data_IF_097946834342
#
_entry.id   IF_097946834342
#
_cell.length_a   1.000
_cell.length_b   1.000
_cell.length_c   1.000
_cell.angle_alpha   90.00
_cell.angle_beta   90.00
_cell.angle_gamma   90.00
#
_symmetry.space_group_name_H-M   'P 1'
#
loop_
_entity.id
_entity.type
_entity.pdbx_description
1 polymer ?
#
# COMPACT_ATOMS: atom_id res chain seq x y z
N UNK A 1 -7.98 22.53 -18.85
CA UNK A 1 -8.58 22.56 -20.23
C UNK A 1 -7.59 21.05 -21.13
N UNK A 2 -8.52 20.49 -21.82
CA UNK A 2 -8.04 18.92 -22.71
C UNK A 2 -7.24 19.38 -24.06
N UNK A 3 -5.54 19.13 -23.79
CA UNK A 3 -4.86 19.41 -25.20
C UNK A 3 -5.31 18.98 -26.84
N UNK A 4 -5.42 19.51 -27.27
CA UNK A 4 -6.03 19.21 -28.60
C UNK A 4 -5.32 17.20 -29.17
N UNK A 5 -4.05 17.69 -29.15
CA UNK A 5 -3.57 15.63 -29.13
C UNK A 5 -3.88 14.93 -28.27
N UNK A 6 -5.04 15.02 -27.18
CA UNK A 6 -5.25 13.96 -25.99
C UNK A 6 -6.48 13.41 -26.74
N UNK A 7 -6.64 12.07 -26.36
CA UNK A 7 -7.39 11.49 -26.60
C UNK A 7 -8.48 11.21 -25.27
N UNK A 8 -9.84 11.44 -25.35
CA UNK A 8 -10.98 11.51 -24.08
C UNK A 8 -12.05 11.05 -24.69
N UNK A 9 -12.25 9.70 -24.17
CA UNK A 9 -14.03 8.72 -24.70
C UNK A 9 -14.84 9.81 -24.12
N UNK A 10 -16.19 9.61 -25.16
CA UNK A 10 -17.03 10.87 -24.85
C UNK A 10 -17.66 10.46 -23.42
N UNK A 11 -17.91 9.08 -23.31
CA UNK A 11 -18.24 8.60 -21.93
C UNK A 11 -17.61 8.79 -20.83
N UNK A 12 -16.57 9.08 -20.47
CA UNK A 12 -15.68 10.02 -19.16
C UNK A 12 -15.84 11.17 -18.67
N UNK A 13 -16.09 10.82 -17.31
CA UNK A 13 -16.43 11.97 -16.66
C UNK A 13 -15.51 12.81 -16.03
N UNK A 14 -14.94 13.70 -16.55
CA UNK A 14 -13.85 14.89 -16.71
C UNK A 14 -14.50 15.97 -15.69
N UNK A 15 -14.20 16.27 -14.09
CA UNK A 15 -14.55 17.02 -13.31
C UNK A 15 -14.15 18.15 -13.58
N UNK A 16 -14.73 19.63 -13.21
CA UNK A 16 -13.96 21.07 -13.68
C UNK A 16 -12.26 21.16 -12.91
N UNK A 17 -11.55 21.99 -13.45
CA UNK A 17 -10.46 22.39 -13.72
C UNK A 17 -9.28 20.87 -13.63
N UNK A 18 -9.59 19.82 -14.25
CA UNK A 18 -8.74 18.96 -14.22
C UNK A 18 -7.30 20.13 -15.89
N UNK A 19 -6.69 19.05 -15.66
CA UNK A 19 -5.66 19.64 -16.78
C UNK A 19 -5.11 17.96 -17.40
N UNK A 20 -5.39 18.13 -18.47
CA UNK A 20 -4.71 17.01 -19.69
C UNK A 20 -4.31 17.32 -20.94
N UNK A 21 -2.44 16.53 -20.03
CA UNK A 21 -1.53 16.79 -21.17
C UNK A 21 -1.84 16.19 -22.35
N UNK A 22 -0.75 16.53 -23.28
CA UNK A 22 -0.69 15.86 -25.07
C UNK A 22 -0.53 14.62 -25.11
N UNK A 23 -0.90 13.67 -25.50
CA UNK A 23 -0.85 12.26 -26.17
C UNK A 23 -1.53 11.60 -24.94
N UNK A 24 -2.15 11.62 -23.97
CA UNK A 24 -3.37 11.12 -23.43
C UNK A 24 -3.72 10.36 -23.62
N UNK A 25 -4.41 9.04 -23.29
CA UNK A 25 -5.36 8.45 -23.44
C UNK A 25 -6.65 8.01 -22.27
N UNK A 26 -7.74 8.43 -22.66
CA UNK A 26 -8.68 8.37 -21.55
C UNK A 26 -9.67 7.44 -22.07
N UNK A 27 -10.09 6.20 -21.75
CA UNK A 27 -11.35 5.12 -21.99
C UNK A 27 -12.40 5.86 -21.51
N UNK A 28 -13.69 4.90 -21.98
CA UNK A 28 -14.89 4.35 -21.59
C UNK A 28 -14.90 4.51 -20.05
N UNK A 29 -16.10 4.98 -19.46
CA UNK A 29 -16.51 4.33 -17.90
C UNK A 29 -14.84 4.68 -16.82
N UNK A 30 -14.48 6.52 -17.77
CA UNK A 30 -13.71 6.66 -16.33
C UNK A 30 -14.13 7.78 -15.68
N UNK A 31 -13.70 8.22 -14.40
CA UNK A 31 -14.24 9.26 -13.48
C UNK A 31 -12.80 10.17 -12.74
N UNK A 32 -12.77 11.18 -13.53
CA UNK A 32 -11.53 11.97 -12.72
C UNK A 32 -12.51 13.39 -12.14
N UNK A 33 -11.40 13.19 -10.68
CA UNK A 33 -11.83 14.42 -9.40
C UNK A 33 -11.51 15.78 -10.23
N UNK A 34 -11.82 16.53 -9.29
CA UNK A 34 -11.59 17.86 -9.63
C UNK A 34 -10.15 18.45 -9.05
N UNK A 35 -9.32 19.16 -10.12
CA UNK A 35 -8.51 19.64 -9.74
C UNK A 35 -7.10 19.04 -10.39
N UNK A 36 -7.48 17.59 -10.28
CA UNK A 36 -6.18 16.85 -11.25
C UNK A 36 -5.64 16.96 -12.19
N UNK A 37 -4.48 16.81 -12.03
CA UNK A 37 -3.46 16.82 -13.41
C UNK A 37 -3.25 15.54 -13.53
N UNK A 38 -3.07 15.54 -15.04
CA UNK A 38 -2.82 13.99 -16.03
C UNK A 38 -1.65 14.09 -16.76
N UNK A 39 -0.29 13.99 -16.37
CA UNK A 39 0.13 14.35 -17.13
C UNK A 39 0.32 14.09 -18.99
N UNK A 40 1.79 13.55 -19.75
CA UNK A 40 1.86 13.21 -20.98
C UNK A 40 2.13 12.25 -21.32
N UNK A 41 1.05 11.01 -22.38
CA UNK A 41 1.43 9.86 -22.64
C UNK A 41 1.08 8.76 -20.82
N UNK A 42 -0.16 9.12 -20.27
CA UNK A 42 -0.50 8.53 -19.79
C UNK A 42 -2.04 7.85 -20.28
N UNK A 43 -2.18 6.46 -19.93
CA UNK A 43 -3.59 5.49 -20.50
C UNK A 43 -3.99 5.24 -19.50
N UNK A 44 -5.22 6.11 -18.99
CA UNK A 44 -6.50 5.49 -18.33
C UNK A 44 -7.44 4.52 -18.79
N UNK A 45 -7.14 3.34 -17.99
CA UNK A 45 -8.32 2.49 -18.91
C UNK A 45 -9.85 2.67 -18.50
N UNK A 46 -10.96 1.44 -18.45
CA UNK A 46 -12.10 1.45 -18.39
C UNK A 46 -11.81 0.97 -16.85
N UNK A 47 -12.68 1.83 -15.56
CA UNK A 47 -13.00 1.26 -14.30
C UNK A 47 -12.36 2.09 -13.76
N UNK A 48 -11.51 3.34 -14.32
CA UNK A 48 -10.75 3.83 -13.36
C UNK A 48 -11.51 5.19 -12.38
N UNK A 49 -11.46 5.44 -11.42
CA UNK A 49 -12.29 6.81 -10.38
C UNK A 49 -11.05 6.87 -9.77
N UNK A 50 -10.32 8.20 -10.17
CA UNK A 50 -9.37 9.35 -9.94
C UNK A 50 -10.13 9.85 -9.07
N UNK A 51 -9.59 10.54 -7.51
CA UNK A 51 -9.97 11.44 -6.77
C UNK A 51 -9.68 13.18 -7.55
N UNK A 52 -10.24 13.72 -6.47
CA UNK A 52 -9.68 14.86 -6.54
C UNK A 52 -7.90 15.44 -5.92
N UNK A 53 -7.57 16.76 -6.56
CA UNK A 53 -5.91 17.20 -7.10
C UNK A 53 -5.20 15.91 -7.12
N UNK A 54 -5.26 14.78 -7.51
CA UNK A 54 -4.14 13.89 -7.49
C UNK A 54 -3.50 14.10 -9.00
N UNK A 55 -2.31 13.84 -8.48
CA UNK A 55 -0.84 14.22 -9.76
C UNK A 55 -0.67 13.28 -10.67
N UNK A 56 -0.77 12.34 -11.71
CA UNK A 56 -0.40 11.12 -12.29
C UNK A 56 0.55 12.15 -13.24
N UNK A 57 1.45 11.22 -13.12
CA UNK A 57 2.95 11.52 -14.15
C UNK A 57 3.28 10.36 -15.40
N UNK A 58 3.42 11.30 -16.28
CA UNK A 58 3.95 10.51 -17.72
C UNK A 58 4.24 9.12 -17.48
N UNK A 59 3.27 8.51 -18.62
CA UNK A 59 3.82 6.48 -18.83
C UNK A 59 2.77 5.94 -17.90
N UNK A 60 2.38 6.57 -16.88
CA UNK A 60 1.27 5.78 -15.95
C UNK A 60 0.32 4.77 -16.87
N UNK A 61 -0.13 3.60 -16.15
CA UNK A 61 -1.01 2.98 -16.95
C UNK A 61 -2.26 2.69 -15.36
N UNK A 62 -2.96 3.27 -15.70
CA UNK A 62 -4.19 3.53 -14.73
C UNK A 62 -5.51 2.31 -14.87
N UNK A 63 -6.29 1.41 -13.67
CA UNK A 63 -6.96 0.47 -14.22
C UNK A 63 -6.68 -0.73 -15.35
N UNK A 64 -5.48 -1.00 -15.74
CA UNK A 64 -4.79 -2.31 -16.59
C UNK A 64 -5.92 -3.17 -16.32
N UNK A 65 -6.03 -4.05 -17.45
CA UNK A 65 -6.52 -5.69 -17.35
C UNK A 65 -5.48 -6.26 -16.18
N UNK A 66 -6.59 -7.07 -15.03
CA UNK A 66 -5.58 -7.82 -14.27
C UNK A 66 -5.08 -8.82 -15.04
N UNK A 67 -3.53 -9.16 -14.38
CA UNK A 67 -2.21 -10.23 -14.96
C UNK A 67 -2.94 -11.34 -14.30
N UNK A 68 -4.25 -11.83 -14.33
CA UNK A 68 -4.71 -12.96 -13.71
C UNK A 68 -5.16 -13.89 -14.80
N UNK A 69 -4.85 -15.54 -14.73
CA UNK A 69 -5.67 -15.76 -15.69
C UNK A 69 -7.15 -16.45 -15.40
N UNK A 70 -7.22 -16.25 -14.64
CA UNK A 70 -9.13 -16.22 -14.12
C UNK A 70 -9.86 -15.51 -14.50
N UNK A 71 -8.87 -13.58 -14.65
CA UNK A 71 -9.94 -12.39 -15.16
C UNK A 71 -10.75 -13.39 -16.07
N UNK A 72 -12.14 -12.70 -16.13
CA UNK A 72 -12.80 -13.52 -17.35
C UNK A 72 -13.69 -11.68 -17.86
N UNK A 73 -13.29 -11.12 -17.61
CA UNK A 73 -13.77 -9.79 -18.47
C UNK A 73 -14.81 -8.91 -17.53
N UNK A 74 -14.76 -9.37 -15.85
CA UNK A 74 -15.91 -8.85 -15.52
C UNK A 74 -15.39 -7.81 -15.05
N UNK A 75 -16.90 -6.49 -14.83
CA UNK A 75 -16.68 -5.06 -14.18
C UNK A 75 -16.18 -5.46 -12.63
N UNK A 76 -15.04 -4.28 -12.95
CA UNK A 76 -14.33 -3.97 -11.72
C UNK A 76 -13.30 -2.59 -12.23
N UNK A 77 -12.97 -2.11 -10.70
CA UNK A 77 -12.71 -0.38 -10.87
C UNK A 77 -10.66 -0.86 -10.14
N UNK A 78 -10.05 0.53 -10.31
CA UNK A 78 -9.34 0.90 -10.19
C UNK A 78 -9.23 2.71 -9.18
N UNK A 79 -9.55 2.73 -7.98
CA UNK A 79 -9.81 3.36 -7.30
C UNK A 79 -8.66 4.18 -6.88
N UNK A 80 -8.39 5.74 -6.95
CA UNK A 80 -6.89 6.38 -6.22
C UNK A 80 -7.78 7.43 -5.84
N UNK A 81 -7.29 7.70 -4.63
CA UNK A 81 -7.94 8.33 -3.60
C UNK A 81 -7.52 10.00 -3.81
N UNK A 82 -7.99 10.79 -3.30
CA UNK A 82 -7.53 12.26 -3.44
C UNK A 82 -6.23 12.71 -2.53
N UNK A 83 -5.41 13.80 -3.39
CA UNK A 83 -4.07 13.79 -3.10
C UNK A 83 -3.41 13.15 -3.45
N UNK A 84 -3.40 12.19 -3.90
CA UNK A 84 -2.51 10.89 -4.21
C UNK A 84 -1.79 11.43 -5.59
N UNK A 85 -0.66 10.68 -5.11
CA UNK A 85 0.17 11.18 -6.44
C UNK A 85 1.57 9.34 -6.92
N UNK A 86 1.19 9.53 -8.31
CA UNK A 86 1.06 8.31 -9.28
C UNK A 86 2.12 8.51 -10.36
N UNK A 87 3.27 8.29 -9.71
CA UNK A 87 4.76 8.87 -10.98
C UNK A 87 4.87 7.98 -11.73
N UNK A 88 6.10 8.40 -12.55
CA UNK A 88 6.27 7.84 -14.01
C UNK A 88 6.04 6.36 -13.69
N UNK A 89 5.74 6.40 -15.07
CA UNK A 89 5.17 4.38 -16.02
C UNK A 89 5.12 3.60 -14.22
N UNK A 90 4.38 3.90 -13.17
CA UNK A 90 3.40 3.30 -12.63
C UNK A 90 2.39 2.51 -13.25
N UNK A 91 2.15 1.26 -12.85
CA UNK A 91 1.11 0.37 -13.31
C UNK A 91 0.38 -0.23 -12.61
N UNK A 92 -1.05 0.18 -12.52
CA UNK A 92 -1.91 -0.38 -11.55
C UNK A 92 -3.34 -1.23 -12.20
N UNK A 93 -3.55 -2.15 -11.71
CA UNK A 93 -4.19 -3.16 -12.43
C UNK A 93 -5.81 -2.88 -11.78
N UNK A 94 -6.83 -2.58 -12.11
CA UNK A 94 -8.40 -3.13 -11.78
C UNK A 94 -8.73 -4.26 -11.07
N UNK A 95 -9.54 -4.31 -10.03
CA UNK A 95 -9.62 -5.65 -9.69
C UNK A 95 -10.15 -6.84 -10.61
N UNK A 96 -10.59 -8.01 -9.56
CA UNK A 96 -11.25 -9.29 -10.13
C UNK A 96 -12.42 -9.38 -9.42
N UNK A 97 -13.28 -10.23 -10.22
CA UNK A 97 -14.56 -10.72 -8.96
C UNK A 97 -14.42 -11.14 -7.61
N UNK A 98 -12.97 -11.19 -7.19
CA UNK A 98 -12.77 -11.05 -5.81
C UNK A 98 -13.05 -10.46 -4.93
N UNK A 99 -12.59 -9.12 -5.17
CA UNK A 99 -13.26 -8.03 -4.68
C UNK A 99 -13.81 -6.52 -5.16
N UNK A 100 -13.91 -7.12 -6.38
CA UNK A 100 -14.25 -5.73 -7.80
C UNK A 100 -13.32 -4.52 -7.79
N UNK A 101 -12.14 -4.46 -6.95
CA UNK A 101 -11.94 -3.35 -6.92
C UNK A 101 -10.61 -3.32 -6.17
N UNK A 102 -9.12 -2.63 -7.20
CA UNK A 102 -7.70 -2.15 -6.10
C UNK A 102 -8.13 -0.62 -5.85
N UNK A 103 -7.86 -0.36 -4.37
CA UNK A 103 -7.48 0.55 -4.38
C UNK A 103 -6.47 1.35 -3.72
N UNK A 104 -6.56 2.07 -3.98
CA UNK A 104 -5.45 3.24 -3.33
C UNK A 104 -5.45 4.72 -2.72
N UNK A 105 -5.52 4.81 -1.38
CA UNK A 105 -6.05 5.81 -0.58
C UNK A 105 -5.53 6.74 -0.87
N UNK A 106 -6.11 8.01 0.36
CA UNK A 106 -5.76 9.37 -0.19
C UNK A 106 -3.92 9.66 0.22
N UNK A 107 -3.77 10.84 -0.04
CA UNK A 107 -2.51 11.79 0.24
C UNK A 107 -1.30 9.80 -0.03
N UNK A 108 -1.22 9.47 -1.13
CA UNK A 108 -0.71 8.09 -1.42
C UNK A 108 0.57 8.85 -1.95
N UNK A 109 1.62 8.31 -2.30
CA UNK A 109 2.56 8.55 -3.22
C UNK A 109 3.20 7.28 -3.41
N UNK A 110 2.81 6.72 -4.28
CA UNK A 110 3.48 5.75 -5.75
C UNK A 110 4.72 6.11 -6.55
N UNK A 111 5.66 6.18 -6.24
CA UNK A 111 6.56 6.25 -6.85
C UNK A 111 6.79 5.51 -8.02
N UNK A 112 7.80 5.89 -9.33
CA UNK A 112 8.07 5.89 -10.48
C UNK A 112 8.41 4.05 -10.57
N UNK A 113 7.90 3.40 -11.66
CA UNK A 113 8.18 1.82 -11.98
C UNK A 113 7.52 1.30 -10.70
N UNK A 114 6.53 1.34 -10.33
CA UNK A 114 6.04 0.75 -9.00
C UNK A 114 4.40 -0.29 -9.81
N UNK A 115 4.83 -1.15 -9.17
CA UNK A 115 3.43 -2.20 -9.61
C UNK A 115 2.62 -2.80 -9.13
N UNK A 116 1.12 -2.26 -9.08
CA UNK A 116 0.01 -2.46 -8.08
C UNK A 116 -0.97 -3.34 -8.77
N UNK A 117 -0.66 -4.67 -8.49
CA UNK A 117 -1.50 -5.55 -9.09
C UNK A 117 -3.12 -5.83 -8.32
N UNK A 118 -4.25 -6.50 -8.79
CA UNK A 118 -5.99 -6.82 -8.71
C UNK A 118 -5.63 -6.41 -6.97
N UNK A 119 -7.18 -6.45 -6.83
CA UNK A 119 -7.49 -6.94 -5.58
C UNK A 119 -6.93 -6.10 -4.41
N UNK A 120 -5.59 -4.99 -4.57
CA UNK A 120 -4.98 -4.36 -3.31
C UNK A 120 -5.36 -3.32 -3.06
N UNK A 121 -5.09 -3.25 -1.57
CA UNK A 121 -5.59 -2.05 -0.95
C UNK A 121 -4.45 -1.22 0.14
N UNK A 122 -4.07 0.25 -0.31
CA UNK A 122 -3.65 0.67 -0.31
C UNK A 122 -4.34 1.60 1.03
N UNK A 123 -3.91 1.76 1.96
CA UNK A 123 -4.27 2.72 2.87
C UNK A 123 -3.86 3.78 3.06
N UNK A 124 -4.63 5.18 3.70
CA UNK A 124 -4.16 6.28 3.07
C UNK A 124 -2.68 6.93 3.88
N UNK A 125 -2.06 8.05 2.88
CA UNK A 125 -0.34 8.41 3.38
C UNK A 125 0.55 7.00 3.28
N UNK A 126 0.07 6.27 2.18
CA UNK A 126 0.90 5.18 2.11
C UNK A 126 2.21 5.90 1.44
N UNK A 127 2.92 4.92 1.79
CA UNK A 127 4.67 5.61 0.30
C UNK A 127 4.95 4.20 -0.23
N UNK A 128 4.81 3.98 -1.78
CA UNK A 128 5.28 2.86 -2.64
C UNK A 128 6.38 3.54 -3.01
N UNK A 129 7.49 2.93 -2.56
CA UNK A 129 9.14 3.44 -3.43
C UNK A 129 9.44 2.76 -4.63
N UNK A 130 9.94 3.30 -5.48
CA UNK A 130 10.72 2.83 -6.86
C UNK A 130 10.71 1.70 -7.27
N UNK A 131 9.66 1.13 -8.30
CA UNK A 131 10.26 -0.71 -8.76
C UNK A 131 9.32 -1.43 -7.32
N UNK A 132 9.04 -0.96 -6.38
CA UNK A 132 7.57 -1.93 -5.63
C UNK A 132 7.20 -2.52 -6.92
N UNK A 133 7.02 -3.96 -6.42
CA UNK A 133 6.26 -4.97 -6.92
C UNK A 133 4.86 -5.29 -5.74
N UNK A 134 3.59 -5.07 -5.70
CA UNK A 134 2.72 -6.15 -5.38
C UNK A 134 2.23 -6.74 -6.03
N UNK A 135 1.92 -8.10 -5.25
CA UNK A 135 1.51 -8.76 -5.99
C UNK A 135 -0.49 -9.25 -5.81
N UNK A 136 -1.02 -9.58 -6.32
CA UNK A 136 -2.77 -9.60 -6.15
C UNK A 136 -2.98 -9.67 -4.60
N UNK A 137 -3.79 -9.28 -4.16
CA UNK A 137 -4.09 -9.42 -2.70
C UNK A 137 -3.64 -8.73 -1.25
N UNK A 138 -2.30 -8.04 -1.83
CA UNK A 138 -1.81 -7.14 -1.13
C UNK A 138 -2.78 -5.93 -0.04
N UNK A 139 -2.51 -6.32 1.47
CA UNK A 139 -3.01 -4.88 1.75
C UNK A 139 -1.61 -3.87 2.42
N UNK A 140 -2.19 -2.79 2.58
CA UNK A 140 -0.86 -2.09 3.26
C UNK A 140 -1.89 -1.08 3.46
N UNK A 141 -1.54 -1.05 5.05
CA UNK A 141 -1.73 -0.06 6.39
C UNK A 141 -1.60 0.82 6.37
N UNK A 142 -2.25 2.04 6.69
CA UNK A 142 -2.14 3.42 6.67
C UNK A 142 -0.56 4.00 6.95
N UNK A 143 -0.22 4.98 6.06
CA UNK A 143 1.62 5.50 6.70
C UNK A 143 2.56 4.39 6.83
N UNK A 144 1.94 3.57 5.70
CA UNK A 144 3.20 2.52 5.86
C UNK A 144 4.50 2.81 4.63
N UNK A 145 5.76 2.24 4.79
CA UNK A 145 6.44 2.89 3.62
C UNK A 145 7.46 1.58 2.82
N UNK A 146 6.70 1.19 2.15
CA UNK A 146 7.25 0.03 0.70
C UNK A 146 8.51 0.28 0.48
N UNK A 147 10.18 0.22 1.04
CA UNK A 147 11.29 0.28 0.35
C UNK A 147 11.24 -0.03 -0.93
N UNK A 148 12.22 1.26 -2.00
CA UNK A 148 11.94 1.16 -3.34
C UNK A 148 12.71 -0.93 -3.73
N UNK A 149 12.12 -1.08 -4.60
CA UNK A 149 13.02 -2.64 -5.25
C UNK A 149 12.23 -3.71 -4.32
N UNK A 150 11.51 -3.67 -3.30
CA UNK A 150 10.77 -4.52 -2.72
C UNK A 150 9.87 -5.49 -3.23
N UNK A 151 9.73 -6.23 -3.42
CA UNK A 151 8.78 -7.68 -4.02
C UNK A 151 7.65 -8.36 -2.97
N UNK A 152 6.68 -8.15 -2.96
CA UNK A 152 5.39 -8.23 -2.07
C UNK A 152 4.31 -9.64 -2.43
N UNK A 153 4.36 -10.57 -1.54
CA UNK A 153 3.94 -11.79 -2.46
C UNK A 153 2.47 -11.52 -2.06
N UNK A 154 1.77 -11.95 -2.96
CA UNK A 154 0.49 -12.42 -3.15
C UNK A 154 -0.81 -12.56 -1.05
N UNK A 155 -1.65 -12.07 -1.13
CA UNK A 155 -2.33 -12.25 0.37
C UNK A 155 -1.13 -11.62 1.26
N UNK A 156 -0.47 -10.97 1.42
CA UNK A 156 0.12 -10.18 2.26
C UNK A 156 -0.27 -9.24 2.70
N UNK A 157 -0.55 -9.03 3.87
CA UNK A 157 -1.37 -7.59 4.90
C UNK A 157 0.46 -7.22 5.64
N UNK A 158 0.10 -5.70 5.52
CA UNK A 158 1.41 -5.33 5.84
C UNK A 158 0.74 -4.08 6.78
N UNK A 159 1.02 -3.59 7.84
CA UNK A 159 0.16 -2.86 8.80
C UNK A 159 0.72 -1.58 8.78
N UNK A 160 -0.70 -0.68 9.65
CA UNK A 160 0.14 0.74 9.53
C UNK A 160 1.46 0.57 10.07
N UNK A 161 1.66 2.08 9.60
CA UNK A 161 3.64 2.72 10.18
C UNK A 161 4.32 1.68 9.54
N UNK A 162 3.93 0.49 9.21
CA UNK A 162 5.12 -0.32 9.20
C UNK A 162 6.18 0.53 7.84
N UNK A 163 7.86 -0.08 8.33
CA UNK A 163 8.70 0.16 7.33
C UNK A 163 9.17 -0.74 6.71
N UNK A 164 9.30 -1.44 5.70
CA UNK A 164 9.70 -2.61 4.93
C UNK A 164 11.14 -1.39 4.50
N UNK A 165 12.52 -2.55 4.40
CA UNK A 165 13.53 -1.95 3.66
C UNK A 165 13.54 -2.12 2.26
N UNK A 166 14.04 -1.14 1.53
CA UNK A 166 14.29 -1.71 0.19
C UNK A 166 15.19 -3.20 -0.05
N UNK A 167 14.72 -3.98 -1.44
CA UNK A 167 15.10 -4.80 -1.63
C UNK A 167 14.69 -5.97 -1.15
N UNK A 168 13.42 -6.37 -0.10
CA UNK A 168 13.18 -7.29 0.52
C UNK A 168 12.54 -7.83 -0.25
N UNK A 169 12.34 -9.16 -0.10
CA UNK A 169 11.50 -9.86 -0.34
C UNK A 169 10.34 -10.40 0.68
N UNK A 170 8.65 -10.18 0.46
CA UNK A 170 7.80 -10.04 1.72
C UNK A 170 6.93 -11.08 1.40
N UNK A 171 7.39 -12.43 1.91
CA UNK A 171 6.52 -13.52 2.16
C UNK A 171 5.86 -14.03 3.53
N UNK A 172 5.64 -13.17 4.71
CA UNK A 172 4.90 -13.01 5.61
C UNK A 172 3.98 -11.74 5.81
N UNK A 173 3.11 -11.69 6.83
CA UNK A 173 2.82 -10.78 6.98
C UNK A 173 3.55 -10.03 7.80
N UNK A 174 3.70 -8.21 7.93
CA UNK A 174 4.52 -7.25 8.93
C UNK A 174 3.47 -6.77 9.53
N UNK A 175 3.41 -6.84 10.90
CA UNK A 175 2.42 -5.77 12.12
C UNK A 175 3.08 -4.88 11.78
N UNK A 176 1.99 -3.42 12.82
CA UNK A 176 1.95 -2.36 12.04
C UNK A 176 3.00 -2.02 13.36
N UNK A 177 3.48 -0.53 12.67
CA UNK A 177 4.54 0.07 13.27
C UNK A 177 6.12 -0.50 13.61
N UNK A 178 6.43 -1.79 12.67
CA UNK A 178 7.37 -2.29 12.71
C UNK A 178 8.07 -1.97 11.75
N UNK A 179 9.53 -2.17 12.16
CA UNK A 179 10.59 -2.51 10.75
C UNK A 179 11.01 -3.84 10.25
N UNK A 180 10.66 -4.12 9.21
CA UNK A 180 11.36 -5.24 8.88
C UNK A 180 12.57 -5.02 7.15
N UNK A 181 13.47 -5.94 7.68
CA UNK A 181 14.86 -6.14 6.85
C UNK A 181 15.19 -7.29 7.37
N UNK A 182 16.52 -7.50 5.82
CA UNK A 182 16.97 -9.02 6.19
C UNK A 182 16.35 -10.18 4.98
N UNK A 183 17.37 -11.10 5.07
CA UNK A 183 16.84 -11.98 4.08
C UNK A 183 16.96 -13.05 4.91
N UNK A 184 16.17 -13.57 5.38
CA UNK A 184 14.69 -13.65 5.49
C UNK A 184 14.13 -12.57 6.15
N UNK A 185 13.30 -11.94 5.22
CA UNK A 185 12.79 -11.23 6.14
C UNK A 185 12.58 -11.08 7.39
N UNK A 186 13.01 -10.26 8.79
CA UNK A 186 12.56 -10.09 9.91
C UNK A 186 12.40 -9.11 10.51
N UNK A 187 11.49 -9.21 11.71
CA UNK A 187 11.42 -7.68 12.61
C UNK A 187 12.65 -7.29 12.88
N UNK A 188 13.34 -6.03 12.92
CA UNK A 188 14.47 -5.08 13.04
C UNK A 188 14.62 -4.20 14.02
N UNK A 189 13.03 -4.06 14.65
CA UNK A 189 13.07 -2.96 15.65
C UNK A 189 11.26 -2.42 14.78
N UNK A 190 11.15 -1.51 16.05
CA UNK A 190 10.24 -0.45 15.90
C UNK A 190 10.39 0.19 14.77
N UNK A 191 9.56 1.30 13.91
CA UNK A 191 9.61 2.32 13.03
C UNK A 191 9.56 3.64 13.59
N UNK A 192 10.39 4.16 14.94
CA UNK A 192 11.03 4.98 15.68
C UNK A 192 10.62 6.23 15.55
N UNK A 193 11.33 6.16 13.98
CA UNK A 193 11.63 7.84 13.67
C UNK A 193 10.43 8.17 12.61
N UNK A 194 10.08 7.01 11.91
CA UNK A 194 8.60 7.38 11.54
C UNK A 194 7.51 7.82 12.12
N UNK A 195 7.56 7.48 13.66
CA UNK A 195 6.67 7.14 14.85
C UNK A 195 6.66 8.63 15.41
N UNK A 196 7.95 9.28 15.64
CA UNK A 196 8.37 10.50 16.14
C UNK A 196 7.59 11.68 15.02
N UNK A 197 7.59 11.33 14.28
CA UNK A 197 7.46 12.16 12.61
C UNK A 197 5.88 12.70 12.90
N UNK A 198 5.23 11.75 13.07
CA UNK A 198 3.88 11.51 13.36
C UNK A 198 3.23 11.91 14.54
N UNK A 199 4.30 12.46 15.34
CA UNK A 199 3.26 12.92 16.66
C UNK A 199 3.26 11.94 17.82
N UNK A 200 3.72 10.55 17.51
CA UNK A 200 3.97 9.49 18.90
C UNK A 200 4.37 10.03 19.97
N UNK A 201 4.33 10.51 20.84
CA UNK A 201 4.99 10.02 22.14
C UNK A 201 6.68 9.55 22.14
N UNK A 202 7.22 9.74 22.93
CA UNK A 202 8.60 8.55 23.40
C UNK A 202 7.60 7.39 24.57
N UNK A 203 7.30 7.56 25.53
CA UNK A 203 5.93 6.63 26.18
C UNK A 203 5.05 6.13 25.29
N UNK A 204 4.65 5.91 24.45
CA UNK A 204 3.89 5.64 23.36
C UNK A 204 4.74 4.77 22.49
N UNK A 205 5.70 5.57 22.34
CA UNK A 205 6.85 4.67 21.33
C UNK A 205 7.47 2.97 22.34
N UNK A 206 7.75 3.34 23.29
CA UNK A 206 8.00 2.50 24.40
C UNK A 206 7.09 1.41 24.25
N UNK A 207 5.82 1.85 24.84
CA UNK A 207 4.91 0.92 25.06
C UNK A 207 4.70 -0.25 23.73
N UNK A 208 4.49 0.53 22.36
CA UNK A 208 4.48 -0.31 21.56
C UNK A 208 6.30 -0.96 21.70
N UNK A 209 7.03 -0.74 21.61
CA UNK A 209 8.42 -1.63 21.70
C UNK A 209 8.31 -2.35 22.54
N UNK A 210 8.09 -2.34 23.78
CA UNK A 210 7.73 -3.54 24.80
C UNK A 210 6.71 -4.08 24.35
N UNK A 211 5.67 -4.55 23.35
CA UNK A 211 4.80 -5.09 23.36
C UNK A 211 5.38 -6.14 22.15
N UNK A 212 6.18 -5.75 21.33
CA UNK A 212 7.40 -6.19 20.72
C UNK A 212 8.76 -7.28 21.21
N UNK A 213 8.67 -6.48 22.18
CA UNK A 213 9.78 -7.13 23.00
C UNK A 213 9.82 -8.67 23.75
N UNK A 214 7.74 -8.68 24.22
CA UNK A 214 7.09 -9.85 24.19
C UNK A 214 7.13 -10.69 23.42
N UNK A 215 6.70 -10.39 22.32
CA UNK A 215 6.33 -11.38 20.79
C UNK A 215 7.86 -11.88 20.34
N UNK A 216 9.20 -11.09 20.06
CA UNK A 216 10.26 -11.27 19.47
C UNK A 216 11.31 -11.68 20.37
N UNK A 217 11.21 -11.23 21.85
CA UNK A 217 12.41 -11.31 22.60
C UNK A 217 12.61 -12.54 23.67
N UNK A 218 11.43 -12.65 23.94
CA UNK A 218 10.83 -13.49 25.31
C UNK A 218 10.07 -14.70 24.61
N UNK A 219 11.06 -16.18 24.58
CA UNK A 219 11.07 -17.47 24.08
C UNK A 219 9.64 -17.60 24.33
N UNK A 220 8.71 -16.77 24.24
CA UNK A 220 6.99 -17.47 23.91
C UNK A 220 6.96 -18.21 22.63
N UNK A 221 6.08 -18.65 22.11
CA UNK A 221 5.38 -18.34 21.03
C UNK A 221 4.46 -17.47 20.75
N UNK A 222 3.65 -17.16 19.14
CA UNK A 222 2.77 -16.50 19.35
C UNK A 222 1.98 -16.09 19.94
N UNK A 223 1.12 -17.38 20.40
CA UNK A 223 -0.19 -17.75 20.70
C UNK A 223 0.11 -16.73 22.79
N UNK A 224 1.06 -17.96 23.29
CA UNK A 224 1.58 -17.30 24.63
C UNK A 224 2.24 -15.84 24.69
N UNK A 225 2.55 -14.92 23.52
CA UNK A 225 2.94 -14.05 23.79
C UNK A 225 1.76 -12.82 23.75
N UNK A 226 0.85 -13.26 23.02
CA UNK A 226 -0.60 -12.53 22.75
C UNK A 226 -1.11 -12.21 24.21
N UNK A 227 -1.22 -13.83 24.78
CA UNK A 227 -2.19 -14.00 25.99
C UNK A 227 -1.23 -12.90 26.83
N UNK A 228 0.50 -12.98 27.38
CA UNK A 228 0.96 -12.21 28.17
C UNK A 228 0.83 -10.87 27.96
N UNK A 229 0.62 -10.33 26.68
CA UNK A 229 0.30 -8.74 26.39
C UNK A 229 -1.01 -8.15 26.73
N UNK A 230 -1.70 -9.25 26.57
CA UNK A 230 -3.36 -8.94 27.03
C UNK A 230 -3.55 -8.62 28.71
N UNK A 231 -2.81 -9.61 29.30
CA UNK A 231 -3.22 -9.95 30.31
C UNK A 231 -2.40 -8.57 31.50
N UNK A 232 -0.67 -8.46 30.80
CA UNK A 232 0.14 -8.01 31.65
C UNK A 232 0.28 -6.03 30.94
N UNK A 233 0.01 -5.96 30.19
CA UNK A 233 -0.36 -4.52 29.43
C UNK A 233 -1.73 -4.10 29.26
N UNK A 234 -1.37 -2.51 29.53
CA UNK A 234 -2.62 -1.72 29.42
C UNK A 234 -3.64 -1.76 28.19
N UNK A 235 -5.03 -1.67 27.89
CA UNK A 235 -5.50 -1.44 26.70
C UNK A 235 -5.49 -0.10 26.36
N UNK A 236 -5.02 -0.42 25.08
CA UNK A 236 -4.51 0.90 24.48
C UNK A 236 -4.99 0.81 23.04
N UNK A 237 -5.65 1.62 22.12
CA UNK A 237 -5.45 1.43 20.87
C UNK A 237 -4.68 0.45 19.64
N UNK A 238 -3.02 1.32 19.94
CA UNK A 238 -2.25 0.54 19.35
C UNK A 238 -1.69 -1.05 19.90
N UNK A 239 -1.84 -1.42 21.24
CA UNK A 239 -1.39 -2.73 21.79
C UNK A 239 -2.90 -3.44 21.00
N UNK A 240 -4.05 -2.79 21.23
CA UNK A 240 -5.35 -3.91 20.40
C UNK A 240 -5.00 -3.96 18.73
N UNK A 241 -4.45 -2.78 18.29
CA UNK A 241 -4.39 -3.18 16.58
C UNK A 241 -3.59 -3.57 16.51
N UNK A 242 -2.23 -4.40 17.31
CA UNK A 242 -0.97 -5.03 17.16
C UNK A 242 -1.44 -6.62 16.94
N UNK A 243 -2.43 -6.94 18.01
CA UNK A 243 -3.10 -8.00 18.40
C UNK A 243 -3.93 -8.61 17.30
N UNK A 244 -5.17 -7.55 17.43
CA UNK A 244 -6.33 -7.99 16.02
C UNK A 244 -5.20 -8.40 14.76
N UNK A 245 -4.23 -7.52 14.59
CA UNK A 245 -3.58 -7.80 13.23
C UNK A 245 -2.69 -9.30 13.27
N UNK A 246 -2.32 -9.53 14.48
CA UNK A 246 -1.68 -10.67 14.59
C UNK A 246 -2.48 -12.12 14.43
N UNK A 247 -3.56 -11.66 15.26
CA UNK A 247 -4.74 -13.18 15.48
C UNK A 247 -5.13 -13.46 14.16
N UNK A 248 -5.47 -12.04 13.04
CA UNK A 248 -6.61 -12.28 12.16
C UNK A 248 -5.16 -12.39 10.16
N UNK A 249 -3.83 -12.66 11.06
CA UNK A 249 -2.57 -12.80 10.18
C UNK A 249 -3.24 -14.59 9.86
N UNK A 250 -3.37 -14.53 8.38
CA UNK A 250 -3.52 -16.35 7.61
C UNK A 250 -2.21 -16.42 7.08
N UNK A 251 -1.43 -15.69 6.38
CA UNK A 251 0.33 -15.99 6.66
C UNK A 251 0.97 -16.20 7.37
N UNK A 252 0.78 -15.97 8.40
CA UNK A 252 1.78 -15.03 9.81
C UNK A 252 2.49 -14.47 9.49
N UNK A 253 3.20 -13.95 10.75
CA UNK A 253 3.87 -12.88 10.86
C UNK A 253 5.44 -13.40 10.60
N UNK A 254 5.73 -12.45 10.11
CA UNK A 254 7.16 -12.51 9.95
C UNK A 254 8.13 -12.78 11.59
N UNK A 255 9.30 -13.40 10.96
CA UNK A 255 9.75 -13.53 12.59
C UNK A 255 10.79 -12.72 13.58
N UNK A 256 11.58 -12.73 14.57
CA UNK A 256 12.79 -11.92 15.19
C UNK A 256 13.64 -11.77 14.23
N UNK A 257 14.60 -11.30 14.42
CA UNK A 257 15.81 -11.31 13.87
C UNK A 257 16.60 -11.60 14.85
N UNK A 258 17.01 -13.10 14.60
CA UNK A 258 18.10 -14.09 16.04
C UNK A 258 20.04 -13.51 15.05
N UNK A 259 20.07 -12.53 15.51
CA UNK A 259 21.58 -12.54 14.79
C UNK A 259 21.70 -13.81 14.59
N UNK A 260 23.09 -13.92 13.90
CA UNK A 260 23.83 -15.60 14.18
C UNK A 260 24.84 -14.92 15.22
N UNK A 261 24.77 -15.72 16.01
CA UNK A 261 26.12 -16.08 16.98
C UNK A 261 27.25 -16.97 16.46
N UNK A 262 27.67 -15.81 15.55
CA UNK A 262 29.03 -16.24 15.56
C UNK A 262 30.09 -17.01 16.91
#
# INVERSE_FOLDING_TARGET
>A
MNQPLAYVHPGAKIAKNVVIEPFTTIHNNVEIGEGTWIGSNVTIMEGARIGKNCNIFPGAVIAAVPQDLKFGGEDSLAIIGDNSTVRECVTINRGTIASGQTVIGKNCLIMATAHIAHDCHIGDNAIVVNGVALAGHVTVGNYAIIGGLAAIHQFISIGDHAMISGGSLVRKDVPPYTKAAKEPLSYVGINSVGLRRRGFTTEKIREIQEIYRILYQKNYNTTQALSIIEAEMEATPERDEIILFIRNSSRGIMKGYTGISN
#
